data_IF_759784477749
#
_entry.id   IF_759784477749
#
_cell.length_a   1.000
_cell.length_b   1.000
_cell.length_c   1.000
_cell.angle_alpha   90.00
_cell.angle_beta   90.00
_cell.angle_gamma   90.00
#
_symmetry.space_group_name_H-M   'P 1'
#
loop_
_entity.id
_entity.type
_entity.pdbx_description
1 polymer ?
#
# COMPACT_ATOMS: atom_id res chain seq x y z
N UNK A 1 -20.61 14.57 10.16
CA UNK A 1 -19.70 15.44 9.75
C UNK A 1 -18.80 15.48 9.08
N UNK A 2 -17.88 15.63 7.84
CA UNK A 2 -16.56 15.42 7.36
C UNK A 2 -15.75 15.75 7.77
N UNK A 3 -14.09 14.76 8.13
CA UNK A 3 -13.07 14.87 9.07
C UNK A 3 -12.32 15.98 8.21
N UNK A 4 -11.73 16.84 8.56
CA UNK A 4 -10.76 17.89 7.90
C UNK A 4 -9.25 17.39 8.80
N UNK A 5 -8.15 17.89 7.36
CA UNK A 5 -7.29 17.55 7.54
C UNK A 5 -6.52 18.45 6.89
N UNK A 6 -5.99 18.98 7.68
CA UNK A 6 -4.86 20.27 7.48
C UNK A 6 -3.22 20.52 7.88
N UNK A 7 -3.03 21.48 7.36
CA UNK A 7 -0.97 21.72 7.71
C UNK A 7 -0.90 22.98 7.12
N UNK A 8 0.70 23.71 7.54
CA UNK A 8 1.13 24.28 8.02
C UNK A 8 2.47 24.47 7.17
N UNK A 9 3.01 25.14 5.91
CA UNK A 9 4.43 24.87 5.29
C UNK A 9 4.64 26.17 5.67
N UNK A 10 5.96 26.63 5.67
CA UNK A 10 6.77 27.38 6.14
C UNK A 10 7.88 27.20 5.38
N UNK A 11 8.31 27.72 4.41
CA UNK A 11 9.80 28.12 3.94
C UNK A 11 10.85 28.35 4.49
N UNK A 12 11.94 27.68 5.03
CA UNK A 12 13.26 28.00 5.73
C UNK A 12 14.28 28.30 4.91
N UNK A 13 14.26 27.38 3.49
CA UNK A 13 15.50 27.95 3.11
C UNK A 13 15.88 27.27 1.43
N UNK A 14 16.34 27.55 0.56
CA UNK A 14 16.41 26.86 -0.50
C UNK A 14 14.70 26.46 -1.13
N UNK A 15 14.92 25.02 -1.43
CA UNK A 15 13.56 24.23 -1.29
C UNK A 15 13.36 23.39 0.00
N UNK A 16 13.89 23.91 0.95
CA UNK A 16 13.30 23.13 2.32
C UNK A 16 12.52 24.05 2.70
N UNK A 17 11.40 22.99 3.41
CA UNK A 17 10.19 23.84 4.42
C UNK A 17 9.81 22.61 5.54
N UNK A 18 9.39 23.47 6.51
CA UNK A 18 8.95 22.95 7.81
C UNK A 18 7.55 22.87 7.16
N UNK A 19 6.61 21.75 7.62
CA UNK A 19 5.42 21.68 7.90
C UNK A 19 4.68 21.07 9.37
N UNK A 20 3.73 21.58 9.62
CA UNK A 20 3.12 21.11 10.75
C UNK A 20 1.80 20.74 10.83
N UNK A 21 1.04 19.64 10.92
CA UNK A 21 -0.08 18.98 10.50
C UNK A 21 -0.86 19.62 11.44
N UNK A 22 -2.27 19.83 11.45
CA UNK A 22 -3.29 20.28 12.02
C UNK A 22 -3.82 18.98 13.70
N UNK A 23 -2.59 18.26 13.69
CA UNK A 23 -2.54 17.32 14.75
C UNK A 23 -1.29 17.41 15.71
N UNK A 24 -0.46 18.89 15.13
CA UNK A 24 0.78 19.37 15.27
C UNK A 24 1.89 18.29 15.59
N UNK A 25 1.62 17.34 14.58
CA UNK A 25 2.67 16.75 13.96
C UNK A 25 3.96 17.54 12.74
N UNK A 26 4.77 17.44 13.11
CA UNK A 26 6.10 18.31 12.27
C UNK A 26 7.49 17.14 11.53
N UNK A 27 7.32 17.59 10.01
CA UNK A 27 8.44 17.20 9.33
C UNK A 27 8.86 18.04 8.59
N UNK A 28 9.82 17.60 7.89
CA UNK A 28 10.69 18.46 6.86
C UNK A 28 10.33 17.85 5.49
N UNK A 29 10.52 18.45 4.14
CA UNK A 29 10.55 18.18 2.73
C UNK A 29 11.77 19.32 2.37
N UNK A 30 12.08 18.82 0.97
CA UNK A 30 13.57 19.59 0.45
C UNK A 30 14.73 18.20 -0.21
N UNK A 31 15.47 19.29 -1.18
CA UNK A 31 16.32 18.92 -1.68
C UNK A 31 17.94 18.60 -1.25
N UNK A 32 18.24 19.63 0.07
CA UNK A 32 19.33 19.93 0.58
C UNK A 32 20.24 18.36 0.78
N UNK A 33 21.12 18.53 -0.29
CA UNK A 33 22.38 17.12 -0.55
C UNK A 33 22.86 17.12 1.13
N UNK A 34 22.57 17.74 1.97
CA UNK A 34 23.46 17.95 3.09
C UNK A 34 22.71 17.17 4.32
N UNK A 35 21.30 17.39 4.03
CA UNK A 35 20.30 16.64 5.20
C UNK A 35 19.12 16.19 4.39
N UNK A 36 19.31 14.77 3.96
CA UNK A 36 18.71 13.84 3.35
C UNK A 36 16.72 14.29 3.45
N UNK A 37 16.37 14.95 3.00
CA UNK A 37 15.04 15.31 3.54
C UNK A 37 13.81 14.52 1.94
N UNK A 38 12.66 14.53 3.10
CA UNK A 38 11.76 13.84 2.07
C UNK A 38 11.14 14.21 0.59
N UNK A 39 10.96 13.75 -0.18
CA UNK A 39 10.46 14.64 -1.38
C UNK A 39 9.14 14.40 -1.56
N UNK A 40 8.18 15.40 -1.98
CA UNK A 40 6.71 15.15 -1.60
C UNK A 40 6.38 13.81 -2.29
N UNK A 41 6.94 13.09 -3.31
CA UNK A 41 6.30 12.22 -4.32
C UNK A 41 6.48 10.98 -3.67
N UNK A 42 7.63 11.13 -3.14
CA UNK A 42 8.00 9.98 -1.94
C UNK A 42 6.87 9.84 -0.85
N UNK A 43 6.53 11.21 -0.45
CA UNK A 43 5.96 11.10 0.65
C UNK A 43 4.65 10.56 0.48
N UNK A 44 4.03 10.32 -0.72
CA UNK A 44 3.22 10.05 -1.31
C UNK A 44 3.24 8.33 -1.18
N UNK A 45 4.45 7.88 -2.06
CA UNK A 45 4.73 6.35 -1.77
C UNK A 45 4.89 5.68 -0.39
N UNK A 46 4.96 6.89 0.69
CA UNK A 46 5.32 6.14 2.02
C UNK A 46 3.43 6.49 2.45
N UNK A 47 3.00 7.17 2.12
CA UNK A 47 1.39 7.32 2.95
C UNK A 47 0.66 6.04 2.16
N UNK A 48 0.72 5.65 0.95
CA UNK A 48 -0.03 4.95 0.16
C UNK A 48 0.43 3.61 1.25
N UNK A 49 1.80 3.15 1.24
CA UNK A 49 2.59 1.79 2.33
C UNK A 49 2.09 2.11 3.94
N UNK A 50 1.71 3.29 4.12
CA UNK A 50 1.72 3.21 5.79
C UNK A 50 -0.17 3.29 5.79
N UNK A 51 -1.10 3.84 5.15
CA UNK A 51 -2.42 3.50 5.08
C UNK A 51 -2.77 2.38 4.76
N UNK A 52 -1.76 1.73 4.12
CA UNK A 52 -2.39 0.10 3.51
C UNK A 52 -2.05 -0.88 5.17
N UNK A 53 -0.35 -0.70 5.19
CA UNK A 53 -0.40 -1.30 6.16
C UNK A 53 -1.19 -1.32 7.66
N UNK A 54 -1.72 -0.24 8.03
CA UNK A 54 -2.60 0.21 9.18
C UNK A 54 -3.67 -0.60 8.68
N UNK A 55 -4.50 -0.79 7.27
CA UNK A 55 -5.62 -1.50 7.43
C UNK A 55 -5.44 -3.34 7.15
N UNK A 56 -4.54 -3.29 7.02
CA UNK A 56 -4.48 -5.08 6.74
C UNK A 56 -3.69 -5.30 7.90
N UNK A 57 -3.04 -4.86 9.27
CA UNK A 57 -2.44 -5.05 10.48
C UNK A 57 -4.19 -5.16 11.12
N UNK A 58 -4.67 -3.92 11.27
CA UNK A 58 -6.28 -4.30 11.80
C UNK A 58 -7.17 -5.24 11.22
N UNK A 59 -7.34 -5.68 10.27
CA UNK A 59 -8.05 -6.64 9.43
C UNK A 59 -7.70 -7.74 9.36
N UNK A 60 -6.39 -8.29 9.79
CA UNK A 60 -5.38 -9.66 10.27
C UNK A 60 -5.59 -10.44 11.29
N UNK A 61 -5.41 -8.86 12.45
CA UNK A 61 -5.39 -8.82 13.94
C UNK A 61 -7.29 -9.51 14.06
N UNK A 62 -8.38 -8.52 13.66
CA UNK A 62 -9.10 -9.26 13.77
C UNK A 62 -10.02 -10.41 13.60
N UNK A 63 -8.98 -11.11 12.10
CA UNK A 63 -9.40 -12.90 11.88
C UNK A 63 -8.17 -13.66 12.72
N UNK A 64 -7.74 -13.04 13.92
CA UNK A 64 -6.96 -13.81 14.84
C UNK A 64 -5.83 -13.89 14.10
N UNK A 65 -4.87 -14.00 12.77
CA UNK A 65 -4.25 -14.04 12.80
C UNK A 65 -2.64 -13.66 13.75
N UNK A 66 -1.65 -14.80 13.93
CA UNK A 66 -0.49 -14.20 15.08
C UNK A 66 0.90 -13.86 13.93
N UNK A 67 0.72 -12.16 13.77
CA UNK A 67 1.88 -11.97 13.37
C UNK A 67 3.00 -11.46 14.06
N UNK A 68 4.25 -12.25 14.03
CA UNK A 68 5.50 -11.95 14.31
C UNK A 68 6.15 -10.85 14.11
N UNK A 69 6.27 -10.77 12.56
CA UNK A 69 6.98 -9.83 11.70
C UNK A 69 6.15 -9.38 10.87
N UNK A 70 5.75 -7.77 10.51
CA UNK A 70 5.19 -6.86 9.35
C UNK A 70 6.34 -6.01 8.59
N UNK A 71 6.64 -6.04 7.68
CA UNK A 71 7.23 -5.03 6.35
C UNK A 71 6.12 -4.47 5.27
N UNK A 72 6.13 -3.60 4.84
CA UNK A 72 5.60 -2.94 3.60
C UNK A 72 6.93 -2.86 2.83
N UNK A 73 7.19 -3.13 1.83
CA UNK A 73 7.99 -2.16 0.90
C UNK A 73 6.84 -1.44 -0.27
N UNK A 74 7.49 -0.35 -0.47
CA UNK A 74 6.64 0.25 -1.52
C UNK A 74 8.03 0.67 -2.84
N UNK A 75 7.24 0.48 -3.99
CA UNK A 75 8.20 1.13 -5.42
C UNK A 75 7.39 1.78 -5.95
N UNK A 76 7.51 2.95 -6.76
CA UNK A 76 7.14 3.95 -7.44
C UNK A 76 7.25 4.51 -8.71
N UNK A 77 6.79 4.25 -9.79
CA UNK A 77 7.48 5.13 -11.14
C UNK A 77 7.00 6.17 -11.49
N UNK A 78 7.22 7.19 -11.41
CA UNK A 78 7.09 8.49 -11.98
C UNK A 78 7.56 8.59 -13.52
N UNK A 79 6.51 9.20 -14.31
CA UNK A 79 7.36 9.93 -16.22
C UNK A 79 8.06 10.51 -15.82
N UNK A 80 8.78 10.76 -17.05
CA UNK A 80 9.77 12.05 -17.14
C UNK A 80 8.81 13.06 -17.57
N UNK A 81 7.69 13.34 -18.09
CA UNK A 81 7.24 14.38 -18.75
C UNK A 81 6.67 14.89 -17.81
N UNK A 82 6.05 16.20 -18.18
CA UNK A 82 5.48 17.44 -16.64
C UNK A 82 3.93 16.95 -16.88
N UNK A 83 3.11 17.08 -16.09
CA UNK A 83 3.32 16.83 -14.58
C UNK A 83 3.63 15.49 -14.29
N UNK A 84 5.05 15.20 -13.78
CA UNK A 84 5.49 14.28 -13.20
C UNK A 84 4.68 12.82 -11.91
N UNK A 85 4.04 12.80 -12.87
CA UNK A 85 3.17 11.98 -11.73
C UNK A 85 3.47 10.27 -12.05
N UNK A 86 2.85 9.73 -10.50
CA UNK A 86 3.47 8.35 -10.42
C UNK A 86 2.40 7.56 -11.23
N UNK A 87 2.84 6.75 -11.96
CA UNK A 87 2.27 6.25 -13.15
C UNK A 87 2.00 4.47 -12.63
N UNK A 88 2.54 4.03 -12.12
CA UNK A 88 3.02 2.75 -11.37
C UNK A 88 3.59 2.79 -9.69
N UNK A 89 2.37 2.08 -8.86
CA UNK A 89 2.99 1.90 -7.45
C UNK A 89 2.94 0.34 -6.94
N UNK A 90 4.04 -0.38 -7.04
CA UNK A 90 4.12 -1.53 -6.63
C UNK A 90 4.19 -1.74 -4.76
N UNK A 91 3.08 -2.34 -4.31
CA UNK A 91 3.05 -2.59 -2.83
C UNK A 91 3.06 -3.91 -2.32
N UNK A 92 4.61 -4.31 -1.92
CA UNK A 92 4.22 -5.59 -1.52
C UNK A 92 4.49 -5.91 0.46
N UNK A 93 3.42 -6.49 0.70
CA UNK A 93 3.41 -6.88 1.96
C UNK A 93 3.80 -8.33 2.80
N UNK A 94 5.05 -8.19 3.53
CA UNK A 94 5.63 -9.44 3.78
C UNK A 94 4.79 -9.37 5.23
N UNK A 95 4.66 -10.35 5.09
CA UNK A 95 3.91 -11.35 7.17
C UNK A 95 4.80 -12.50 6.95
N UNK A 96 5.03 -12.70 8.61
CA UNK A 96 5.86 -13.71 9.52
C UNK A 96 4.78 -13.84 10.60
N UNK A 97 4.19 -15.28 10.75
CA UNK A 97 4.08 -15.93 12.06
C UNK A 97 3.98 -17.19 12.02
N UNK A 98 3.56 -17.53 13.48
CA UNK A 98 3.10 -18.86 14.03
C UNK A 98 1.52 -19.34 13.24
N UNK A 99 1.59 -20.22 12.55
CA UNK A 99 0.41 -20.67 11.54
C UNK A 99 -0.57 -19.01 11.21
N UNK A 100 -0.10 -18.64 10.20
CA UNK A 100 -0.36 -17.48 10.03
C UNK A 100 -0.96 -18.16 8.18
N UNK A 101 -2.42 -17.87 8.12
CA UNK A 101 -3.37 -18.32 6.63
C UNK A 101 -3.02 -16.66 5.71
N UNK A 102 -2.50 -17.43 4.72
CA UNK A 102 -2.37 -17.12 3.25
C UNK A 102 -3.98 -16.46 3.12
N UNK A 103 -5.13 -16.84 2.96
CA UNK A 103 -6.12 -16.60 2.51
C UNK A 103 -6.66 -15.55 3.57
N UNK A 104 -6.32 -15.44 4.44
CA UNK A 104 -6.77 -14.54 5.44
C UNK A 104 -5.95 -13.09 5.67
N UNK A 105 -4.23 -12.92 5.10
CA UNK A 105 -3.62 -12.17 4.79
C UNK A 105 -4.17 -11.58 3.34
N UNK A 106 -4.52 -12.23 2.41
CA UNK A 106 -4.34 -12.00 1.28
C UNK A 106 -5.67 -11.28 1.23
N UNK A 107 -6.92 -11.58 1.86
CA UNK A 107 -8.22 -10.82 1.95
C UNK A 107 -7.94 -10.05 3.06
N UNK A 108 -7.14 -9.79 3.86
CA UNK A 108 -6.87 -8.35 4.22
C UNK A 108 -6.20 -7.42 3.60
N UNK A 109 -5.36 -7.95 2.75
CA UNK A 109 -5.06 -6.69 1.40
C UNK A 109 -5.90 -6.47 0.56
N UNK A 110 -6.82 -7.29 -0.24
CA UNK A 110 -7.89 -7.05 -1.08
C UNK A 110 -9.04 -5.79 -0.35
N UNK A 111 -9.38 -6.05 0.99
CA UNK A 111 -9.80 -5.39 1.04
C UNK A 111 -9.63 -3.90 1.69
N UNK A 112 -8.38 -3.73 2.11
CA UNK A 112 -7.44 -2.76 2.14
C UNK A 112 -7.73 -1.78 1.07
N UNK A 113 -7.03 -2.72 -0.03
CA UNK A 113 -7.24 -1.95 -1.15
C UNK A 113 -8.48 -1.31 -2.08
N UNK A 114 -9.34 -2.08 -1.85
CA UNK A 114 -10.72 -2.28 -2.60
C UNK A 114 -12.03 -1.18 -1.55
N UNK A 115 -11.55 -1.16 -0.23
CA UNK A 115 -12.62 0.11 0.70
C UNK A 115 -11.97 0.16 1.27
N UNK A 116 -11.03 0.68 2.07
CA UNK A 116 -10.59 0.84 3.50
C UNK A 116 -9.31 2.08 3.07
N UNK A 117 -8.35 1.61 2.26
CA UNK A 117 -7.59 2.69 2.19
C UNK A 117 -7.76 3.94 1.01
N UNK A 118 -7.88 5.08 1.61
CA UNK A 118 -7.82 5.95 1.37
C UNK A 118 -7.08 7.02 -0.02
N UNK A 119 -5.92 6.40 0.80
CA UNK A 119 -4.39 6.94 -0.13
C UNK A 119 -4.43 6.09 -1.59
N UNK A 120 -4.95 4.92 -1.61
CA UNK A 120 -5.15 3.85 -2.52
C UNK A 120 -6.46 4.51 -3.59
N UNK A 121 -7.28 4.62 -2.64
CA UNK A 121 -8.19 5.25 -3.96
C UNK A 121 -8.25 6.38 -4.66
N UNK A 122 -7.56 7.46 -3.56
CA UNK A 122 -7.29 8.60 -4.49
C UNK A 122 -6.23 8.65 -5.57
N UNK A 123 -4.98 8.06 -5.32
CA UNK A 123 -4.00 7.12 -6.43
C UNK A 123 -4.64 6.70 -7.70
N UNK A 124 -5.40 5.77 -7.78
CA UNK A 124 -6.32 4.61 -8.48
C UNK A 124 -7.45 5.30 -9.40
N UNK A 125 -8.16 5.93 -8.81
CA UNK A 125 -9.20 6.84 -9.12
C UNK A 125 -8.53 7.99 -10.64
N UNK A 126 -7.10 8.22 -10.60
CA UNK A 126 -6.48 8.70 -11.35
C UNK A 126 -5.86 7.98 -12.52
N UNK A 127 -4.74 8.29 -13.24
CA UNK A 127 -3.04 7.87 -13.71
C UNK A 127 -2.49 6.49 -13.59
N UNK A 128 -2.85 6.62 -12.38
CA UNK A 128 -1.56 5.44 -10.98
C UNK A 128 -2.34 4.26 -11.29
N UNK A 129 -1.96 3.53 -11.55
CA UNK A 129 -1.78 1.30 -11.07
C UNK A 129 -1.10 1.48 -9.80
N UNK A 130 -2.04 0.60 -9.01
CA UNK A 130 -1.39 0.37 -8.08
C UNK A 130 -1.55 -1.02 -7.81
N UNK A 131 -0.36 -2.03 -7.50
CA UNK A 131 -0.30 -3.46 -7.57
C UNK A 131 0.29 -3.58 -6.09
N UNK A 132 -0.45 -4.72 -5.80
CA UNK A 132 -0.97 -5.47 -4.37
C UNK A 132 -0.56 -6.65 -4.33
N UNK A 133 0.67 -6.74 -3.70
CA UNK A 133 1.65 -7.97 -3.58
C UNK A 133 1.93 -8.82 -2.36
N UNK A 134 1.91 -10.14 -1.66
CA UNK A 134 2.08 -10.27 -0.32
C UNK A 134 3.35 -11.47 -0.44
N UNK A 135 3.94 -11.66 0.44
CA UNK A 135 4.81 -12.81 0.37
C UNK A 135 4.42 -13.11 2.40
N UNK A 136 4.00 -14.35 2.63
CA UNK A 136 3.70 -14.57 3.98
C UNK A 136 4.38 -15.97 4.34
N UNK A 137 5.43 -15.79 5.36
CA UNK A 137 5.96 -16.44 6.23
C UNK A 137 5.36 -17.35 7.11
N UNK A 138 4.63 -18.51 7.16
CA UNK A 138 4.13 -19.56 8.81
C UNK A 138 5.32 -20.17 8.86
N UNK A 139 5.41 -19.86 10.33
CA UNK A 139 6.77 -20.92 10.81
C UNK A 139 6.15 -21.38 11.81
N UNK A 140 4.66 -21.88 11.41
CA UNK A 140 3.95 -23.35 13.06
C UNK A 140 5.13 -24.80 12.28
N UNK A 141 3.65 -25.36 13.16
CA UNK A 141 3.52 -26.75 13.22
C UNK A 141 4.33 -27.49 11.61
N UNK A 142 3.36 -26.64 10.62
CA UNK A 142 3.75 -26.73 9.11
C UNK A 142 4.15 -25.62 8.46
N UNK A 143 5.83 -25.41 8.44
CA UNK A 143 5.90 -24.36 8.09
C UNK A 143 5.86 -23.64 6.07
N UNK A 144 5.18 -22.90 5.81
CA UNK A 144 5.53 -22.93 4.03
C UNK A 144 5.66 -20.93 4.23
N UNK A 145 6.30 -21.17 2.96
CA UNK A 145 5.93 -19.40 2.21
C UNK A 145 5.76 -19.58 1.20
N UNK A 146 4.72 -18.69 0.65
CA UNK A 146 3.85 -18.21 -0.32
C UNK A 146 3.60 -16.52 -0.71
N UNK A 147 3.75 -16.76 -1.91
CA UNK A 147 3.75 -15.15 -2.61
C UNK A 147 2.54 -15.27 -3.99
N UNK A 148 2.59 -14.08 -4.19
CA UNK A 148 1.85 -13.99 -5.33
C UNK A 148 1.05 -12.20 -5.23
N UNK A 149 1.09 -11.68 -6.22
CA UNK A 149 -0.03 -10.59 -6.66
C UNK A 149 -1.45 -10.83 -6.21
N UNK A 150 -1.99 -9.64 -5.14
CA UNK A 150 -3.37 -10.02 -4.45
C UNK A 150 -4.34 -9.44 -5.83
N UNK A 151 -3.97 -7.70 -6.03
CA UNK A 151 -4.61 -7.35 -7.21
C UNK A 151 -4.00 -6.43 -7.98
N UNK A 152 -4.49 -5.52 -9.17
CA UNK A 152 -4.47 -4.12 -9.36
C UNK A 152 -5.35 -3.28 -9.45
N UNK A 153 -5.21 -2.01 -8.98
CA UNK A 153 -6.33 -0.87 -8.81
C UNK A 153 -5.68 0.23 -9.51
N UNK A 154 -6.77 0.77 -10.64
CA UNK A 154 -6.38 1.90 -11.27
C UNK A 154 -7.45 2.13 -12.34
N UNK A 155 -7.04 3.27 -13.20
CA UNK A 155 -7.91 3.05 -13.87
C UNK A 155 -8.41 2.89 -15.33
N UNK A 156 -7.56 1.31 -15.67
CA UNK A 156 -7.57 0.06 -16.53
C UNK A 156 -8.18 -1.23 -16.00
N UNK A 157 -8.37 -1.29 -14.35
CA UNK A 157 -8.50 -1.96 -14.03
C UNK A 157 -9.99 -1.84 -12.95
N UNK A 158 -11.23 -2.19 -13.27
CA UNK A 158 -12.31 -2.11 -12.56
C UNK A 158 -11.94 -3.29 -11.02
N UNK A 159 -12.28 -2.24 -10.28
CA UNK A 159 -12.07 -3.43 -8.95
C UNK A 159 -13.27 -4.22 -8.87
N UNK A 160 -14.22 -4.26 -9.48
CA UNK A 160 -15.38 -5.39 -9.24
C UNK A 160 -14.97 -6.49 -10.36
N UNK A 161 -13.85 -6.12 -11.44
CA UNK A 161 -13.41 -7.25 -12.26
C UNK A 161 -12.02 -7.98 -11.72
N UNK A 162 -12.54 -8.78 -10.66
CA UNK A 162 -11.09 -9.77 -10.04
C UNK A 162 -11.46 -11.07 -11.02
N UNK A 163 -10.14 -11.19 -11.69
CA UNK A 163 -10.45 -12.03 -12.59
C UNK A 163 -10.62 -13.34 -12.03
N UNK A 164 -10.81 -14.09 -12.59
CA UNK A 164 -11.44 -15.59 -11.53
C UNK A 164 -10.52 -16.24 -11.66
N UNK A 165 -9.87 -16.15 -10.36
CA UNK A 165 -8.59 -17.17 -10.57
C UNK A 165 -8.61 -18.58 -10.62
N UNK A 166 -8.30 -19.04 -11.81
CA UNK A 166 -8.18 -20.03 -12.50
C UNK A 166 -9.27 -21.45 -12.32
N UNK A 167 -10.24 -21.51 -12.45
CA UNK A 167 -10.88 -22.74 -12.26
C UNK A 167 -10.49 -23.80 -13.18
N UNK A 168 -9.58 -24.97 -12.27
CA UNK A 168 -9.57 -25.68 -13.03
C UNK A 168 -10.18 -26.44 -13.50
N UNK A 169 -9.77 -26.78 -15.36
CA UNK A 169 -10.84 -27.61 -16.38
C UNK A 169 -11.36 -28.37 -15.92
N UNK A 170 -12.82 -28.34 -15.58
CA UNK A 170 -13.58 -29.65 -15.25
C UNK A 170 -13.70 -30.19 -16.88
N UNK A 171 -12.92 -31.15 -17.31
CA UNK A 171 -13.30 -32.02 -18.82
C UNK A 171 -14.63 -31.94 -18.78
N UNK A 172 -15.33 -31.29 -19.67
CA UNK A 172 -17.34 -32.20 -19.70
C UNK A 172 -16.77 -33.82 -20.41
N UNK A 173 -17.54 -34.61 -19.12
CA UNK A 173 -18.07 -35.72 -19.15
C UNK A 173 -18.82 -35.62 -20.73
N UNK A 174 -18.72 -36.82 -21.35
CA UNK A 174 -19.93 -37.63 -22.31
C UNK A 174 -20.89 -37.31 -21.54
#
# INVERSE_FOLDING_TARGET
MPTIRSATLVHEHGMSFAATTGTGRSFRWGDDAAVPELSPVETVAVALAACSAMDVIAIATKKRQRISAYSVHVRAEQREEYPQILTRVDVTHEVEGPNVDEGAIRRSIELSATKYCPVNAMLSAGATEVHHRYIVRSTGVTPFEASGEVMVTGPYRRPDVVPAQGGADRPRGA
#
